data_IF_224084404984
#
_entry.id   IF_224084404984
#
_cell.length_a   1.000
_cell.length_b   1.000
_cell.length_c   1.000
_cell.angle_alpha   90.00
_cell.angle_beta   90.00
_cell.angle_gamma   90.00
#
_symmetry.space_group_name_H-M   'P 1'
#
loop_
_entity.id
_entity.type
_entity.pdbx_description
1 polymer ?
#
# COMPACT_ATOMS: atom_id res chain seq x y z
N UNK A 1 7.64 3.77 -17.02
CA UNK A 1 6.60 3.60 -16.75
C UNK A 1 6.70 4.10 -15.18
N UNK A 2 5.84 5.41 -14.43
CA UNK A 2 5.78 5.81 -13.40
C UNK A 2 6.34 4.55 -11.96
N UNK A 3 7.23 5.02 -10.87
CA UNK A 3 6.90 4.41 -10.08
C UNK A 3 6.26 5.17 -8.94
N UNK A 4 5.68 4.44 -7.91
CA UNK A 4 4.39 4.65 -7.08
C UNK A 4 4.54 3.79 -5.80
N UNK A 5 4.59 4.79 -4.61
CA UNK A 5 4.22 3.98 -3.07
C UNK A 5 3.12 4.14 -2.64
N UNK A 6 2.50 3.13 -2.01
CA UNK A 6 1.07 2.97 -1.58
C UNK A 6 1.72 2.87 -0.18
N UNK A 7 1.16 3.53 0.96
CA UNK A 7 1.68 3.24 2.38
C UNK A 7 0.42 3.16 3.16
N UNK A 8 0.04 2.30 3.97
CA UNK A 8 -0.96 1.74 4.64
C UNK A 8 -1.02 1.93 5.98
N UNK A 9 -1.67 2.38 6.45
CA UNK A 9 -1.68 2.51 8.40
C UNK A 9 -2.08 0.79 8.62
N UNK A 10 -1.46 0.04 9.52
CA UNK A 10 -2.05 -1.14 10.26
C UNK A 10 -2.37 -1.29 11.43
N UNK A 11 -3.79 -1.45 11.58
CA UNK A 11 -4.14 -1.52 13.03
C UNK A 11 -4.20 -2.93 13.51
N UNK A 12 -5.59 -3.29 14.22
CA UNK A 12 -5.58 -4.52 14.69
C UNK A 12 -5.43 -5.31 13.86
N UNK A 13 -5.09 -6.59 13.91
CA UNK A 13 -5.06 -7.67 13.71
C UNK A 13 -6.59 -8.76 13.36
N UNK A 14 -6.81 -9.26 11.99
CA UNK A 14 -8.10 -10.17 12.72
C UNK A 14 -7.24 -11.53 13.24
N UNK A 15 -8.71 -12.19 13.98
CA UNK A 15 -8.78 -13.37 14.72
C UNK A 15 -7.86 -14.23 13.97
N UNK A 16 -6.98 -14.74 14.68
CA UNK A 16 -5.70 -16.08 14.03
C UNK A 16 -4.96 -15.26 12.63
N UNK A 17 -4.75 -14.18 12.40
CA UNK A 17 -3.74 -13.65 11.66
C UNK A 17 -2.78 -13.51 12.41
N UNK A 18 -1.32 -13.85 11.26
CA UNK A 18 -0.50 -13.46 12.48
C UNK A 18 0.65 -12.48 11.60
N UNK A 19 1.08 -11.80 12.58
CA UNK A 19 1.83 -10.24 11.54
C UNK A 19 2.49 -10.60 10.58
N UNK A 20 2.94 -11.44 10.65
CA UNK A 20 4.08 -11.88 9.32
C UNK A 20 3.63 -12.03 8.04
N UNK A 21 2.14 -12.42 7.99
CA UNK A 21 1.41 -11.82 6.78
C UNK A 21 1.09 -11.15 6.39
N UNK A 22 0.85 -10.11 7.21
CA UNK A 22 0.51 -8.79 6.63
C UNK A 22 0.87 -8.34 4.89
N UNK A 23 2.21 -8.01 5.49
CA UNK A 23 3.36 -7.14 4.41
C UNK A 23 3.09 -8.14 3.47
N UNK A 24 3.72 -8.87 3.48
CA UNK A 24 3.67 -10.52 2.00
C UNK A 24 2.37 -10.34 1.06
N UNK A 25 1.08 -10.37 1.84
CA UNK A 25 -0.10 -10.24 1.25
C UNK A 25 -0.58 -9.40 0.40
N UNK A 26 0.58 -7.76 0.90
CA UNK A 26 0.13 -6.68 0.46
C UNK A 26 0.98 -6.77 -0.88
N UNK A 27 1.64 -7.22 -0.87
CA UNK A 27 3.25 -7.42 -2.31
C UNK A 27 2.54 -8.10 -3.02
N UNK A 28 1.94 -8.94 -2.65
CA UNK A 28 1.03 -9.97 -3.70
C UNK A 28 0.24 -9.74 -4.37
N UNK A 29 -0.78 -8.94 -3.51
CA UNK A 29 -1.80 -8.48 -4.47
C UNK A 29 -0.99 -7.27 -5.21
N UNK A 30 -0.47 -6.49 -5.41
CA UNK A 30 0.05 -5.86 -6.04
C UNK A 30 0.92 -6.26 -7.01
N UNK A 31 2.32 -7.29 -6.98
CA UNK A 31 2.50 -8.81 -8.16
C UNK A 31 1.78 -9.11 -8.98
N UNK A 32 0.41 -9.44 -8.62
CA UNK A 32 -0.45 -9.84 -9.82
C UNK A 32 -0.80 -9.25 -10.55
N UNK A 33 -0.46 -7.88 -10.78
CA UNK A 33 -1.01 -6.69 -11.44
C UNK A 33 -0.09 -5.92 -12.18
N UNK A 34 1.19 -5.74 -11.35
CA UNK A 34 2.19 -5.04 -11.58
C UNK A 34 4.07 -5.10 -11.42
N UNK A 35 4.68 -4.65 -11.85
CA UNK A 35 6.16 -4.92 -11.25
C UNK A 35 6.30 -4.14 -9.56
N UNK A 36 6.67 -5.40 -8.85
CA UNK A 36 7.20 -5.05 -7.48
C UNK A 36 8.44 -4.34 -7.09
N UNK A 37 8.55 -3.24 -6.90
CA UNK A 37 10.50 -2.74 -6.84
C UNK A 37 10.54 -3.05 -5.64
N UNK A 38 10.18 -3.14 -4.56
CA UNK A 38 10.25 -3.16 -2.79
C UNK A 38 9.06 -2.49 -2.40
N UNK A 39 8.93 -3.53 -1.05
CA UNK A 39 8.16 -3.49 0.10
C UNK A 39 9.03 -3.63 2.03
N UNK A 40 8.36 -2.59 2.59
CA UNK A 40 8.79 -2.45 3.75
C UNK A 40 7.90 -2.48 5.08
N UNK A 41 7.88 -2.67 6.21
CA UNK A 41 7.32 -2.36 7.49
C UNK A 41 8.00 -1.57 8.07
N UNK A 42 7.34 -0.07 8.56
CA UNK A 42 8.30 0.85 9.91
C UNK A 42 6.91 0.98 10.73
N UNK A 43 7.72 1.50 11.74
CA UNK A 43 6.86 2.00 12.83
C UNK A 43 7.26 3.69 12.72
N UNK A 44 6.07 4.43 12.80
CA UNK A 44 6.06 5.54 12.53
C UNK A 44 5.38 6.51 13.71
N UNK A 45 5.60 7.03 15.18
CA UNK A 45 5.07 7.39 16.59
C UNK A 45 4.44 6.22 17.16
N UNK A 46 4.77 4.97 16.67
CA UNK A 46 3.75 3.89 17.60
C UNK A 46 2.69 2.98 16.50
N UNK A 47 2.74 3.85 15.33
CA UNK A 47 1.47 2.94 14.20
C UNK A 47 2.61 2.52 13.07
N UNK A 48 1.98 0.91 13.11
CA UNK A 48 2.76 0.44 12.23
C UNK A 48 2.42 0.68 10.70
N UNK A 49 3.33 0.89 9.77
CA UNK A 49 2.76 0.85 8.17
C UNK A 49 3.96 -0.16 7.53
N UNK A 50 2.67 -0.51 6.23
CA UNK A 50 3.48 -1.32 5.46
C UNK A 50 3.76 -0.15 4.26
N UNK A 51 4.60 -0.53 3.58
CA UNK A 51 4.51 0.66 2.54
C UNK A 51 4.92 -0.67 0.98
N UNK A 52 4.46 -0.34 0.11
CA UNK A 52 4.90 -0.99 -1.47
C UNK A 52 4.87 -0.23 -2.50
N UNK A 53 6.10 -0.11 -2.92
CA UNK A 53 6.38 0.31 -4.45
C UNK A 53 6.64 -0.59 -5.46
N UNK A 54 5.76 0.05 -6.59
CA UNK A 54 5.46 -0.71 -7.82
C UNK A 54 5.28 0.63 -8.96
N UNK A 55 5.73 -0.16 -9.88
CA UNK A 55 5.20 0.88 -11.38
C UNK A 55 4.04 0.42 -11.62
N UNK A 56 3.22 1.69 -12.17
CA UNK A 56 2.14 1.44 -13.39
C UNK A 56 2.05 2.63 -14.30
N UNK A 57 1.38 2.45 -15.08
CA UNK A 57 1.22 3.02 -16.58
C UNK A 57 0.68 4.85 -16.09
N UNK A 58 -0.36 4.72 -15.02
CA UNK A 58 -0.95 6.47 -15.19
C UNK A 58 -1.31 6.20 -13.45
N UNK A 59 -1.91 7.17 -13.13
CA UNK A 59 -1.91 7.18 -11.59
C UNK A 59 -3.26 6.77 -11.85
N UNK A 60 -4.62 6.73 -12.79
CA UNK A 60 -5.79 6.07 -12.11
C UNK A 60 -5.42 4.19 -11.89
N UNK A 61 -4.88 3.61 -12.79
CA UNK A 61 -4.20 2.40 -12.45
C UNK A 61 -3.59 1.94 -11.19
N UNK A 62 -3.13 3.16 -10.82
CA UNK A 62 -2.54 3.21 -9.32
C UNK A 62 -3.13 3.41 -8.16
N UNK A 63 -4.14 4.49 -8.56
CA UNK A 63 -5.18 4.08 -7.64
C UNK A 63 -5.89 2.91 -7.62
N UNK A 64 -6.10 2.47 -8.57
CA UNK A 64 -7.40 1.21 -8.71
C UNK A 64 -6.38 0.09 -7.59
N UNK A 65 -5.21 -0.16 -8.43
CA UNK A 65 -4.11 -1.19 -7.73
C UNK A 65 -3.76 -0.62 -6.00
N UNK A 66 -3.84 0.72 -5.68
CA UNK A 66 -3.94 0.56 -4.27
C UNK A 66 -5.44 0.36 -3.69
N UNK A 67 -6.62 1.09 -4.16
CA UNK A 67 -7.87 0.25 -3.31
C UNK A 67 -7.64 -1.37 -3.11
N UNK A 68 -7.23 -2.30 -4.48
CA UNK A 68 -7.12 -3.48 -4.46
C UNK A 68 -6.15 -4.19 -3.17
N UNK A 69 -4.92 -3.47 -3.14
CA UNK A 69 -3.84 -3.68 -2.00
C UNK A 69 -4.73 -3.19 -0.56
N UNK A 70 -5.29 -2.60 -0.70
CA UNK A 70 -6.01 -2.22 1.04
C UNK A 70 -7.00 -3.04 1.03
N UNK A 71 -7.75 -3.44 0.11
CA UNK A 71 -9.17 -4.29 0.22
C UNK A 71 -8.67 -5.53 0.66
N UNK A 72 -7.60 -6.01 0.20
CA UNK A 72 -6.93 -7.46 0.62
C UNK A 72 -6.38 -7.30 2.13
N UNK A 73 -5.52 -6.52 2.49
CA UNK A 73 -4.67 -5.97 3.60
C UNK A 73 -6.27 -5.71 4.63
N UNK A 74 -7.16 -5.46 4.56
CA UNK A 74 -8.72 -5.12 5.00
C UNK A 74 -9.21 -6.46 5.33
N UNK A 75 -8.93 -7.67 5.15
CA UNK A 75 -9.56 -9.02 5.19
C UNK A 75 -8.28 -9.45 6.39
N UNK A 76 -7.21 -9.16 6.96
CA UNK A 76 -6.04 -9.46 7.47
C UNK A 76 -5.98 -8.43 8.92
N UNK A 77 -6.11 -7.16 8.59
CA UNK A 77 -5.71 -6.57 10.02
C UNK A 77 -7.07 -5.21 9.75
N UNK A 78 -7.24 -3.95 10.29
CA UNK A 78 -7.67 -2.83 10.12
C UNK A 78 -7.08 -1.63 9.77
N UNK A 79 -6.99 -1.25 8.29
CA UNK A 79 -6.85 -0.07 8.10
C UNK A 79 -6.77 0.99 8.11
N UNK A 80 -6.07 2.16 8.66
CA UNK A 80 -6.74 3.22 8.48
C UNK A 80 -6.03 4.15 7.79
N UNK A 81 -5.45 5.33 8.33
CA UNK A 81 -4.87 6.08 7.03
C UNK A 81 -4.18 5.24 5.76
N UNK A 82 -4.59 5.54 4.27
CA UNK A 82 -4.05 5.16 3.52
C UNK A 82 -2.98 6.38 2.59
N UNK A 83 -2.18 6.66 1.91
CA UNK A 83 -1.74 7.21 1.36
C UNK A 83 -0.77 6.91 -0.16
N UNK A 84 -1.45 7.54 -1.49
CA UNK A 84 -0.86 7.03 -2.23
C UNK A 84 0.08 8.39 -3.40
N UNK A 85 1.81 7.94 -3.17
CA UNK A 85 2.55 8.87 -3.96
C UNK A 85 2.89 8.09 -5.28
N UNK A 86 3.40 9.20 -6.08
CA UNK A 86 4.28 9.00 -7.05
C UNK A 86 5.38 9.28 -7.79
N UNK A 87 6.37 9.07 -8.07
CA UNK A 87 7.49 9.61 -7.73
C UNK A 87 8.25 10.24 -9.28
N UNK A 88 8.56 11.56 -9.25
CA UNK A 88 8.79 12.47 -10.14
C UNK A 88 10.24 12.97 -9.76
N UNK A 89 11.36 12.27 -10.67
CA UNK A 89 13.04 12.54 -10.44
C UNK A 89 13.47 11.38 -8.82
N UNK A 90 14.25 12.29 -7.77
CA UNK A 90 14.53 11.87 -6.18
C UNK A 90 12.96 11.91 -5.59
N UNK A 91 12.10 13.11 -5.91
CA UNK A 91 11.07 13.11 -4.86
C UNK A 91 10.15 12.34 -5.25
N UNK A 92 9.19 12.47 -4.03
CA UNK A 92 7.67 11.51 -3.92
C UNK A 92 6.65 13.17 -3.52
N UNK A 93 5.45 12.75 -5.01
CA UNK A 93 4.53 13.71 -4.64
C UNK A 93 3.16 12.80 -4.48
N UNK A 94 2.40 13.34 -3.79
CA UNK A 94 0.82 12.76 -3.18
C UNK A 94 0.28 12.90 -4.23
N UNK A 95 -0.38 11.81 -4.52
CA UNK A 95 -2.30 11.90 -5.25
C UNK A 95 -3.07 12.35 -4.90
N UNK A 96 -3.46 13.72 -5.05
CA UNK A 96 -4.75 14.44 -5.05
C UNK A 96 -6.04 13.43 -5.06
N UNK A 97 -5.74 12.26 -5.99
CA UNK A 97 -7.35 11.78 -6.36
C UNK A 97 -7.03 10.15 -5.73
N UNK A 98 -6.43 10.22 -4.53
CA UNK A 98 -6.37 8.76 -3.75
C UNK A 98 -7.49 9.28 -2.57
N UNK A 99 -8.14 9.17 -2.60
CA UNK A 99 -9.30 9.27 -1.45
C UNK A 99 -9.49 7.28 -1.34
N UNK A 100 -9.29 6.86 0.20
CA UNK A 100 -9.76 5.71 0.15
C UNK A 100 -11.37 5.66 0.87
N UNK A 101 -11.81 6.54 0.88
CA UNK A 101 -13.18 6.20 1.78
C UNK A 101 -13.24 5.52 2.86
N UNK A 102 -13.31 6.06 3.77
CA UNK A 102 -13.49 5.43 5.14
C UNK A 102 -14.99 4.82 5.37
#
# INVERSE_FOLDING_TARGET
>A
MPSYRLTLTIGALRPGVAPEQVLPAAAEAARERTTVEAWALTVVRGEPRISVRYTAQDDGQSADLGRRVRATVSTLADVGASRLDRRYGPRWHRLARFDPSY
#
